data_IF_909006169597
#
_entry.id   IF_909006169597
#
_cell.length_a   1.000
_cell.length_b   1.000
_cell.length_c   1.000
_cell.angle_alpha   90.00
_cell.angle_beta   90.00
_cell.angle_gamma   90.00
#
_symmetry.space_group_name_H-M   'P 1'
#
loop_
_entity.id
_entity.type
_entity.pdbx_description
1 polymer ?
#
# COMPACT_ATOMS: atom_id res chain seq x y z
N UNK A 1 -7.30 -4.98 -8.99
CA UNK A 1 -8.60 -3.97 -9.38
C UNK A 1 -8.64 -2.92 -8.63
N UNK A 2 -9.32 -3.63 -7.16
CA UNK A 2 -9.11 -2.69 -6.04
C UNK A 2 -7.89 -1.40 -5.65
N UNK A 3 -6.61 -1.60 -5.21
CA UNK A 3 -5.51 -0.57 -5.42
C UNK A 3 -6.20 0.49 -6.43
N UNK A 4 -6.34 0.22 -7.75
CA UNK A 4 -6.45 0.97 -9.00
C UNK A 4 -7.97 2.22 -8.45
N UNK A 5 -8.50 1.40 -8.01
CA UNK A 5 -9.75 1.80 -7.97
C UNK A 5 -9.40 2.92 -7.02
N UNK A 6 -9.10 2.48 -5.86
CA UNK A 6 -8.71 3.06 -4.78
C UNK A 6 -7.74 4.78 -5.33
N UNK A 7 -7.09 4.62 -6.06
CA UNK A 7 -6.15 5.20 -6.12
C UNK A 7 -7.38 6.21 -7.11
N UNK A 8 -8.07 5.68 -7.74
CA UNK A 8 -8.65 6.60 -8.94
C UNK A 8 -9.62 7.39 -8.12
N UNK A 9 -10.31 6.80 -6.87
CA UNK A 9 -11.13 7.42 -6.11
C UNK A 9 -10.66 8.71 -5.45
N UNK A 10 -9.60 8.18 -5.20
CA UNK A 10 -8.56 9.64 -3.79
C UNK A 10 -7.95 10.72 -5.10
N UNK A 11 -7.57 9.91 -6.23
CA UNK A 11 -6.63 10.83 -6.71
C UNK A 11 -5.10 10.67 -6.74
N UNK A 12 -4.95 9.36 -6.03
CA UNK A 12 -3.97 8.81 -6.26
C UNK A 12 -2.97 8.31 -7.32
N UNK A 13 -1.66 8.43 -7.69
CA UNK A 13 -1.01 7.66 -9.07
C UNK A 13 -0.79 6.19 -8.11
N UNK A 14 -1.15 5.00 -9.36
CA UNK A 14 -0.79 3.89 -9.71
C UNK A 14 0.25 3.26 -10.56
N UNK A 15 1.47 2.65 -9.56
CA UNK A 15 2.47 2.14 -10.88
C UNK A 15 2.58 1.07 -10.43
N UNK A 16 2.69 -0.09 -11.19
CA UNK A 16 3.40 -1.54 -11.14
C UNK A 16 4.93 -1.72 -10.87
N UNK A 17 5.95 -0.33 -11.43
CA UNK A 17 7.18 -0.21 -10.96
C UNK A 17 7.55 0.42 -10.38
N UNK A 18 8.28 0.34 -9.17
CA UNK A 18 9.01 0.89 -8.10
C UNK A 18 9.92 1.90 -8.98
N UNK A 19 9.90 3.50 -8.66
CA UNK A 19 10.27 4.38 -8.68
C UNK A 19 10.64 5.13 -7.82
N UNK A 20 11.38 6.68 -7.89
CA UNK A 20 11.51 7.80 -6.75
C UNK A 20 10.45 8.46 -6.33
N UNK A 21 9.37 8.24 -7.16
CA UNK A 21 7.94 9.57 -6.91
C UNK A 21 7.31 7.83 -5.89
N UNK A 22 7.30 6.95 -5.50
CA UNK A 22 6.67 6.15 -4.89
C UNK A 22 6.93 6.58 -3.43
N UNK A 23 5.12 7.18 -2.98
CA UNK A 23 5.23 6.90 -1.86
C UNK A 23 5.09 6.35 -0.26
N UNK A 24 4.27 5.15 -1.43
CA UNK A 24 3.36 4.05 -0.86
C UNK A 24 3.93 2.57 -0.91
N UNK A 25 4.04 2.03 -0.80
CA UNK A 25 4.21 0.20 -1.17
C UNK A 25 3.16 -0.72 -0.67
N UNK A 26 2.21 -1.10 -1.09
CA UNK A 26 1.75 -1.89 -0.76
C UNK A 26 1.55 -3.47 -0.73
N UNK A 27 1.84 -4.19 0.44
CA UNK A 27 1.94 -5.10 0.63
C UNK A 27 0.99 -6.46 1.29
N UNK A 28 1.15 -7.77 0.50
CA UNK A 28 0.17 -8.58 0.98
C UNK A 28 0.24 -9.30 2.06
N UNK A 29 -0.29 -9.33 3.33
CA UNK A 29 0.32 -10.09 4.01
C UNK A 29 -0.19 -11.14 4.25
N UNK A 30 0.53 -12.25 5.52
CA UNK A 30 0.24 -13.46 5.44
C UNK A 30 -1.41 -13.48 5.68
N UNK A 31 -2.01 -12.91 6.71
CA UNK A 31 -3.79 -12.57 7.89
C UNK A 31 -3.84 -11.35 7.43
N UNK A 32 -4.96 -10.96 7.08
CA UNK A 32 -5.89 -9.67 8.04
C UNK A 32 -5.36 -9.33 8.88
N UNK A 33 -4.88 -10.35 10.05
CA UNK A 33 -5.49 -9.87 11.48
C UNK A 33 -3.71 -9.40 12.06
N UNK A 34 -2.48 -9.78 11.45
CA UNK A 34 -0.79 -9.71 11.50
C UNK A 34 -0.44 -8.88 10.11
N UNK A 35 0.56 -8.32 10.75
CA UNK A 35 1.46 -7.19 10.42
C UNK A 35 3.11 -7.92 9.27
N UNK A 36 2.97 -9.38 9.40
CA UNK A 36 3.97 -10.42 8.39
C UNK A 36 3.28 -10.03 6.98
N UNK A 37 4.44 -9.98 6.56
CA UNK A 37 4.35 -10.07 4.43
C UNK A 37 5.92 -10.91 4.57
N UNK A 38 5.73 -11.57 3.19
CA UNK A 38 6.93 -12.25 2.68
C UNK A 38 7.39 -10.95 2.11
N UNK A 39 9.14 -10.95 2.41
CA UNK A 39 9.97 -9.93 1.62
C UNK A 39 10.27 -10.05 0.46
N UNK A 40 9.50 -9.19 -0.59
CA UNK A 40 9.83 -9.07 -1.56
C UNK A 40 11.14 -7.98 -2.22
N UNK A 41 11.46 -7.49 -3.35
CA UNK A 41 11.83 -6.67 -4.08
C UNK A 41 11.62 -4.96 -3.90
N UNK A 42 10.06 -5.17 -3.93
CA UNK A 42 9.31 -4.09 -3.40
C UNK A 42 9.19 -3.57 -2.12
N UNK A 43 9.10 -4.28 -1.20
CA UNK A 43 9.43 -4.23 -0.05
C UNK A 43 10.35 -3.76 0.57
N UNK A 44 11.56 -4.34 0.06
CA UNK A 44 13.19 -3.86 0.57
C UNK A 44 13.27 -2.57 -0.34
N UNK A 45 12.55 -1.95 -1.47
CA UNK A 45 12.94 -0.81 -2.17
C UNK A 45 12.01 0.41 -1.50
N UNK A 46 11.07 -0.06 -0.89
CA UNK A 46 10.23 0.71 -0.29
C UNK A 46 10.99 1.24 1.22
N UNK A 47 11.44 0.22 2.27
CA UNK A 47 12.06 0.47 3.28
C UNK A 47 13.40 1.38 3.01
N UNK A 48 14.56 1.16 1.68
CA UNK A 48 15.26 1.96 1.80
C UNK A 48 14.64 3.21 0.90
N UNK A 49 13.84 4.10 0.63
CA UNK A 49 13.29 5.06 0.39
C UNK A 49 12.71 5.49 1.61
N UNK A 50 12.20 5.03 2.31
CA UNK A 50 11.63 5.09 3.37
C UNK A 50 9.69 5.58 3.01
N UNK A 51 9.46 5.05 2.07
CA UNK A 51 8.08 4.96 1.97
C UNK A 51 7.14 4.32 2.67
N UNK A 52 6.07 4.31 2.63
CA UNK A 52 4.79 4.35 3.73
C UNK A 52 4.72 2.65 3.58
N UNK A 53 5.02 1.48 3.83
CA UNK A 53 4.71 0.32 3.79
C UNK A 53 3.05 -0.03 4.42
N UNK A 54 2.22 -0.28 3.61
CA UNK A 54 0.80 -0.74 3.82
C UNK A 54 0.59 -2.00 3.34
N UNK A 55 -0.74 -2.24 4.70
CA UNK A 55 -0.84 -3.87 4.02
C UNK A 55 -2.51 -3.48 3.19
N UNK A 56 -2.47 -4.64 2.18
CA UNK A 56 -3.40 -4.77 1.44
C UNK A 56 -5.14 -4.73 2.17
N UNK A 57 -5.20 -5.07 3.03
CA UNK A 57 -6.42 -4.42 3.59
C UNK A 57 -6.72 -3.15 4.08
N UNK A 58 -5.44 -2.55 4.29
CA UNK A 58 -5.51 -0.89 4.47
C UNK A 58 -6.36 -0.18 3.28
N UNK A 59 -6.32 -0.54 2.25
CA UNK A 59 -6.84 -0.15 0.91
C UNK A 59 -7.97 -0.63 1.33
N UNK A 60 -8.52 -2.03 1.66
CA UNK A 60 -10.36 -2.33 1.56
C UNK A 60 -10.84 -1.51 2.77
N UNK A 61 -10.19 -1.24 3.96
CA UNK A 61 -11.12 -0.49 4.33
C UNK A 61 -10.79 0.78 4.40
N UNK A 62 -10.12 1.64 3.97
CA UNK A 62 -9.72 2.95 3.54
C UNK A 62 -11.15 3.09 1.89
N UNK A 63 -11.07 1.24 1.24
CA UNK A 63 -12.14 2.02 0.10
C UNK A 63 -13.88 1.90 0.98
N UNK A 64 -14.10 1.32 1.97
CA UNK A 64 -15.08 1.39 2.97
C UNK A 64 -15.19 2.51 4.32
N UNK A 65 -14.10 3.45 3.79
CA UNK A 65 -14.45 4.65 4.20
C UNK A 65 -14.11 5.69 3.52
N UNK A 66 -14.40 5.51 2.12
CA UNK A 66 -14.14 6.63 1.43
C UNK A 66 -12.72 7.37 1.12
N UNK A 67 -11.78 7.40 2.59
CA UNK A 67 -11.09 8.55 2.87
C UNK A 67 -9.67 7.50 2.85
N UNK A 68 -8.34 8.09 2.65
CA UNK A 68 -7.29 7.22 2.94
C UNK A 68 -6.96 7.38 4.57
N UNK A 69 -7.28 6.04 5.38
CA UNK A 69 -6.94 5.62 6.54
C UNK A 69 -5.81 6.36 6.92
N UNK A 70 -5.40 6.64 8.24
CA UNK A 70 -4.19 6.85 9.05
C UNK A 70 -3.21 5.56 8.79
N UNK A 71 -1.95 6.20 8.26
CA UNK A 71 -1.14 4.30 7.93
C UNK A 71 -0.43 4.49 9.48
N UNK A 72 -1.07 3.25 10.21
CA UNK A 72 -0.84 2.57 11.10
C UNK A 72 0.30 1.80 10.73
N UNK A 73 1.51 2.29 11.02
CA UNK A 73 2.52 0.79 10.91
C UNK A 73 2.21 -0.54 12.47
#
# INVERSE_FOLDING_TARGET
HKVKQFCDKVGYKFSLQFSSEVTHVIVKTVSPQVRYCDRTLKYFQGIAHKCWVVSFQWIEQSLKSEIPLKEVM
#
